data_IF_529544720540
#
_entry.id   IF_529544720540
#
_cell.length_a   1.000
_cell.length_b   1.000
_cell.length_c   1.000
_cell.angle_alpha   90.00
_cell.angle_beta   90.00
_cell.angle_gamma   90.00
#
_symmetry.space_group_name_H-M   'P 1'
#
loop_
_entity.id
_entity.type
_entity.pdbx_description
1 polymer ?
#
# COMPACT_ATOMS: atom_id res chain seq x y z
N UNK A 1 22.35 -11.50 -9.47
CA UNK A 1 21.55 -10.56 -8.88
C UNK A 1 22.24 -9.13 -8.95
N UNK A 2 21.65 -8.55 -8.74
CA UNK A 2 22.04 -7.02 -8.88
C UNK A 2 22.24 -6.17 -7.90
N UNK A 3 23.55 -6.58 -6.96
CA UNK A 3 23.91 -6.06 -5.85
C UNK A 3 24.06 -4.70 -5.88
N UNK A 4 24.32 -3.66 -7.33
CA UNK A 4 24.63 -2.65 -6.79
C UNK A 4 23.38 -1.73 -6.96
N UNK A 5 22.50 -2.54 -7.65
CA UNK A 5 21.11 -1.96 -7.50
C UNK A 5 20.89 -1.81 -5.40
N UNK A 6 21.18 -3.22 -5.05
CA UNK A 6 20.17 -3.29 -3.90
C UNK A 6 20.81 -2.44 -2.50
N UNK A 7 22.19 -2.25 -3.11
CA UNK A 7 23.33 -1.50 -2.38
C UNK A 7 23.10 0.24 -2.25
N UNK A 8 22.13 0.55 -3.38
CA UNK A 8 21.83 1.85 -3.39
C UNK A 8 20.69 2.34 -3.11
N UNK A 9 19.85 1.48 -3.78
CA UNK A 9 17.99 1.69 -2.87
C UNK A 9 17.45 1.49 -1.67
N UNK A 10 17.90 0.81 -1.09
CA UNK A 10 17.72 0.34 0.57
C UNK A 10 17.94 1.49 1.30
N UNK A 11 19.66 1.67 0.94
CA UNK A 11 20.26 2.62 2.18
C UNK A 11 19.70 3.83 1.70
N UNK A 12 19.26 4.18 0.63
CA UNK A 12 18.54 5.75 -0.36
C UNK A 12 17.13 5.55 0.62
N UNK A 13 16.52 4.79 0.68
CA UNK A 13 15.08 4.40 0.92
C UNK A 13 15.06 4.96 2.69
N UNK A 14 16.29 4.22 3.03
CA UNK A 14 16.08 3.97 4.85
C UNK A 14 16.49 5.94 5.00
N UNK A 15 17.18 5.90 4.55
CA UNK A 15 17.76 7.66 4.70
C UNK A 15 16.71 8.41 4.28
N UNK A 16 15.74 8.45 3.47
CA UNK A 16 15.06 9.83 2.95
C UNK A 16 14.08 9.45 4.87
N UNK A 17 13.65 8.13 4.65
CA UNK A 17 12.29 8.05 5.84
C UNK A 17 13.27 8.08 7.00
N UNK A 18 14.06 7.69 7.58
CA UNK A 18 14.86 8.73 8.59
C UNK A 18 14.74 9.80 8.71
N UNK A 19 15.29 10.36 7.97
CA UNK A 19 15.09 12.05 7.82
C UNK A 19 14.09 12.76 7.71
N UNK A 20 12.62 12.39 7.66
CA UNK A 20 11.22 12.35 7.92
C UNK A 20 10.95 12.16 9.05
N UNK A 21 11.11 11.32 9.72
CA UNK A 21 10.77 10.45 11.00
C UNK A 21 11.39 11.47 12.20
N UNK A 22 12.47 11.20 12.12
CA UNK A 22 13.92 12.24 12.94
C UNK A 22 13.55 13.58 13.01
N UNK A 23 12.93 14.53 12.01
CA UNK A 23 13.28 15.37 11.76
C UNK A 23 12.23 16.22 12.89
N UNK A 24 11.08 16.01 13.50
CA UNK A 24 10.12 16.06 14.21
C UNK A 24 10.94 15.82 15.84
N UNK A 25 11.87 15.07 15.90
CA UNK A 25 12.52 14.62 17.19
C UNK A 25 13.48 15.62 17.36
N UNK A 26 14.20 15.96 16.50
CA UNK A 26 15.60 16.82 16.83
C UNK A 26 15.81 18.35 17.51
N UNK A 27 16.30 18.27 17.92
CA UNK A 27 16.92 19.49 18.76
C UNK A 27 16.21 20.80 17.68
N UNK A 28 16.82 20.83 16.86
CA UNK A 28 16.22 21.91 15.81
C UNK A 28 15.05 21.97 14.92
N UNK A 29 14.61 20.85 14.96
CA UNK A 29 13.57 20.22 13.65
C UNK A 29 14.30 20.36 12.29
N UNK A 30 14.05 20.84 11.35
CA UNK A 30 14.25 20.43 10.04
C UNK A 30 15.97 21.43 10.02
N UNK A 31 15.77 22.53 11.28
CA UNK A 31 17.22 23.25 10.72
C UNK A 31 18.81 22.44 11.52
N UNK A 32 18.28 21.38 11.78
CA UNK A 32 19.59 20.06 12.44
C UNK A 32 20.00 19.47 11.40
N UNK A 33 21.38 19.77 11.09
CA UNK A 33 22.33 19.60 9.93
C UNK A 33 22.39 18.00 9.63
N UNK A 34 22.39 17.18 10.38
CA UNK A 34 22.34 16.13 10.10
C UNK A 34 20.88 15.28 9.33
N UNK A 35 19.57 15.95 9.95
CA UNK A 35 18.71 16.04 9.25
C UNK A 35 19.05 16.53 7.75
N UNK A 36 19.45 17.15 7.16
CA UNK A 36 19.75 17.70 5.82
C UNK A 36 20.41 16.92 5.14
N UNK A 37 21.53 16.85 5.84
CA UNK A 37 22.76 15.69 4.85
C UNK A 37 22.13 14.21 5.07
N UNK A 38 21.79 13.94 5.76
CA UNK A 38 20.71 12.52 5.84
C UNK A 38 19.50 12.46 4.45
N UNK A 39 18.74 13.49 4.65
CA UNK A 39 17.76 13.85 3.32
C UNK A 39 18.73 13.72 2.02
N UNK A 40 19.33 14.43 1.79
CA UNK A 40 20.52 14.85 0.40
C UNK A 40 21.30 13.36 0.34
N UNK A 41 21.77 12.97 1.23
CA UNK A 41 22.51 11.86 1.11
C UNK A 41 20.97 10.71 0.18
N UNK A 42 20.32 10.70 1.02
CA UNK A 42 19.20 9.44 0.95
C UNK A 42 18.58 10.30 -0.40
N UNK A 43 18.38 11.19 -0.78
CA UNK A 43 18.48 11.45 -2.42
C UNK A 43 19.58 11.09 -3.28
N UNK A 44 20.45 11.56 -3.22
CA UNK A 44 21.75 10.98 -3.94
C UNK A 44 21.74 9.89 -4.54
N UNK A 45 21.50 8.75 -3.04
CA UNK A 45 21.60 7.13 -2.77
C UNK A 45 20.41 6.40 -4.30
N UNK A 46 19.37 7.36 -3.93
CA UNK A 46 17.86 6.83 -4.76
C UNK A 46 18.35 7.47 -5.95
N UNK A 47 19.18 9.02 -6.65
CA UNK A 47 19.16 9.23 -8.02
C UNK A 47 20.53 8.47 -8.63
N UNK A 48 21.35 7.93 -7.66
CA UNK A 48 22.19 6.90 -8.19
C UNK A 48 21.51 5.56 -8.60
N UNK A 49 21.00 4.84 -7.36
CA UNK A 49 20.13 3.38 -7.33
C UNK A 49 19.15 4.25 -9.23
N UNK A 50 19.01 4.73 -9.32
CA UNK A 50 18.15 5.02 -10.86
C UNK A 50 19.12 5.40 -11.54
N UNK A 51 19.86 6.25 -11.32
CA UNK A 51 21.24 6.12 -12.57
C UNK A 51 21.98 4.27 -12.63
N UNK A 52 22.32 3.59 -11.84
CA UNK A 52 22.85 2.30 -11.70
C UNK A 52 21.68 1.50 -12.29
N UNK A 53 20.57 1.61 -11.73
CA UNK A 53 19.47 0.19 -12.53
C UNK A 53 19.39 0.69 -14.21
N UNK A 54 19.28 2.11 -14.21
CA UNK A 54 19.26 2.61 -15.90
C UNK A 54 20.46 2.03 -16.97
N UNK A 55 21.19 2.40 -16.52
CA UNK A 55 22.84 1.94 -17.08
C UNK A 55 23.62 1.24 -16.88
N UNK A 56 23.55 0.44 -15.71
CA UNK A 56 24.42 -0.47 -15.93
C UNK A 56 24.28 -2.05 -15.42
N UNK A 57 22.66 -2.34 -15.10
CA UNK A 57 22.39 -3.43 -14.31
C UNK A 57 22.11 -4.09 -15.53
N UNK A 58 22.76 -5.22 -15.46
CA UNK A 58 22.24 -6.63 -16.60
C UNK A 58 21.02 -7.39 -16.29
N UNK A 59 20.55 -7.61 -14.99
CA UNK A 59 19.07 -7.42 -14.60
C UNK A 59 18.54 -6.58 -13.41
N UNK A 60 18.50 -5.62 -13.88
CA UNK A 60 17.41 -4.51 -13.71
C UNK A 60 16.68 -5.19 -12.41
N UNK A 61 16.75 -4.70 -10.70
CA UNK A 61 15.81 -4.70 -9.90
C UNK A 61 14.43 -4.62 -9.99
N UNK A 62 13.92 -3.49 -10.65
CA UNK A 62 12.63 -3.19 -11.16
C UNK A 62 12.96 -3.02 -13.12
N UNK A 63 12.43 -4.28 -13.35
CA UNK A 63 12.32 -3.88 -14.83
C UNK A 63 11.91 -3.00 -14.90
N UNK A 64 11.55 -2.16 -15.76
CA UNK A 64 10.39 -0.82 -16.93
C UNK A 64 9.24 -1.94 -17.64
N UNK A 65 9.33 -2.27 -17.53
CA UNK A 65 8.49 -3.81 -17.88
C UNK A 65 7.05 -3.93 -16.71
N UNK A 66 7.89 -3.87 -15.95
CA UNK A 66 6.71 -4.07 -14.21
C UNK A 66 6.09 -2.64 -14.46
N UNK A 67 5.86 -1.50 -14.87
CA UNK A 67 5.26 -0.18 -15.21
C UNK A 67 4.67 -0.30 -16.52
N UNK A 68 4.99 -1.49 -17.24
CA UNK A 68 4.36 -1.34 -18.78
C UNK A 68 2.80 -1.86 -19.08
N UNK A 69 2.13 -2.66 -17.69
CA UNK A 69 0.94 -2.94 -18.01
C UNK A 69 0.03 -0.93 -17.38
N UNK A 70 -0.95 -0.65 -18.27
CA UNK A 70 -1.85 0.52 -17.99
C UNK A 70 -2.41 0.08 -16.97
N UNK A 71 -2.34 1.22 -16.09
CA UNK A 71 -2.66 1.22 -14.84
C UNK A 71 -1.50 1.24 -13.01
N UNK A 72 -0.84 0.48 -13.90
CA UNK A 72 0.42 -0.06 -12.97
C UNK A 72 0.89 0.85 -11.59
N UNK A 73 1.24 2.82 -12.59
CA UNK A 73 1.45 3.86 -11.56
C UNK A 73 1.15 4.55 -10.98
N UNK A 74 -0.45 4.41 -11.50
CA UNK A 74 -1.63 5.00 -10.90
C UNK A 74 -2.19 4.37 -9.83
N UNK A 75 -2.07 2.41 -9.69
CA UNK A 75 -2.35 1.88 -8.48
C UNK A 75 -1.48 1.91 -8.04
N UNK A 76 -0.21 2.27 -7.75
CA UNK A 76 1.03 2.25 -6.94
C UNK A 76 1.01 3.82 -5.88
N UNK A 77 0.09 4.87 -6.84
CA UNK A 77 -0.30 6.15 -6.51
C UNK A 77 -1.32 6.16 -5.07
N UNK A 78 -2.25 5.27 -5.62
CA UNK A 78 -3.22 4.87 -4.78
C UNK A 78 -2.88 4.32 -3.50
N UNK A 79 -2.52 3.24 -3.88
CA UNK A 79 -1.74 2.14 -2.93
C UNK A 79 -0.68 3.00 -1.87
N UNK A 80 0.30 3.59 -2.13
CA UNK A 80 0.89 4.47 -1.51
C UNK A 80 0.22 5.43 -0.49
N UNK A 81 -1.40 6.05 -1.06
CA UNK A 81 -1.85 7.08 -0.47
C UNK A 81 -2.94 6.55 0.67
N UNK A 82 -2.89 5.49 0.36
CA UNK A 82 -4.36 4.56 1.12
C UNK A 82 -3.11 4.35 2.36
N UNK A 83 -2.33 3.30 1.87
CA UNK A 83 -1.59 2.66 2.85
C UNK A 83 -0.94 3.77 3.92
N UNK A 84 -0.21 4.84 3.69
CA UNK A 84 0.04 6.12 4.04
C UNK A 84 -0.77 6.97 5.07
N UNK A 85 -2.55 6.79 4.70
CA UNK A 85 -3.69 7.04 5.57
C UNK A 85 -3.77 6.40 6.58
N UNK A 86 -3.65 5.08 6.39
CA UNK A 86 -4.25 3.96 7.19
C UNK A 86 -2.80 4.10 8.46
N UNK A 87 -1.45 3.59 7.86
CA UNK A 87 -0.43 4.03 9.18
C UNK A 87 -0.65 5.39 9.80
N UNK A 88 -0.88 6.45 9.13
CA UNK A 88 -0.97 8.00 9.96
C UNK A 88 -2.69 7.52 11.07
N UNK A 89 -3.48 6.75 10.47
CA UNK A 89 -4.68 6.83 11.34
C UNK A 89 -4.31 5.93 12.51
N UNK A 90 -3.95 4.87 12.56
CA UNK A 90 -3.28 3.61 13.48
C UNK A 90 -2.71 4.33 14.34
N UNK A 91 -1.80 5.30 14.09
CA UNK A 91 -0.97 5.86 14.88
C UNK A 91 -1.79 7.07 16.04
N UNK A 92 -2.80 8.07 14.73
CA UNK A 92 -2.99 9.13 15.74
C UNK A 92 -4.28 8.52 16.44
N UNK A 93 -4.97 7.68 16.10
CA UNK A 93 -6.27 7.40 16.45
C UNK A 93 -5.81 6.74 17.88
N UNK A 94 -4.38 6.08 17.99
CA UNK A 94 -4.21 5.31 19.27
C UNK A 94 -4.32 6.45 20.38
N UNK A 95 -3.37 7.02 19.90
CA UNK A 95 -2.41 8.41 20.39
C UNK A 95 -3.67 9.20 20.80
N UNK A 96 -4.58 9.38 20.27
CA UNK A 96 -5.92 10.32 20.84
C UNK A 96 -6.90 9.78 21.38
N UNK A 97 -7.03 8.63 21.52
CA UNK A 97 -7.89 7.51 22.49
C UNK A 97 -7.04 7.46 23.94
N UNK A 98 -6.00 7.70 23.90
CA UNK A 98 -5.39 7.40 24.47
C UNK A 98 -5.13 8.69 25.59
N UNK A 99 -4.66 9.72 24.81
CA UNK A 99 -3.70 11.08 25.54
C UNK A 99 -4.87 12.16 25.86
N UNK A 100 -6.21 12.18 24.30
CA UNK A 100 -6.83 13.08 24.27
C UNK A 100 -7.96 12.61 25.17
N UNK A 101 -8.64 11.12 24.70
CA UNK A 101 -9.67 10.92 25.62
C UNK A 101 -9.60 10.04 27.12
N UNK A 102 -8.45 10.16 27.30
CA UNK A 102 -8.53 9.51 28.49
C UNK A 102 -8.44 7.96 28.53
N UNK A 103 -8.76 7.17 27.60
CA UNK A 103 -8.81 6.04 27.58
C UNK A 103 -7.59 5.13 27.89
N UNK A 104 -7.82 4.12 28.91
CA UNK A 104 -6.40 3.18 29.18
C UNK A 104 -6.28 2.17 27.60
N UNK A 105 -5.40 2.04 27.56
CA UNK A 105 -4.54 1.27 26.82
C UNK A 105 -5.65 -0.35 26.12
N UNK A 106 -5.70 -0.73 27.21
CA UNK A 106 -7.09 -2.08 27.54
C UNK A 106 -8.38 -2.03 26.44
N UNK A 107 -8.81 -0.21 26.68
CA UNK A 107 -10.20 -0.25 26.22
C UNK A 107 -9.73 0.46 24.41
N UNK A 108 -8.94 0.83 24.57
CA UNK A 108 -8.22 1.15 22.79
C UNK A 108 -8.41 -0.06 22.23
N UNK A 109 -7.66 -1.32 22.69
CA UNK A 109 -7.49 -2.19 21.89
C UNK A 109 -9.28 -3.36 21.74
N UNK A 110 -9.80 -3.12 22.88
CA UNK A 110 -11.04 -3.34 22.89
C UNK A 110 -12.34 -2.16 21.69
N UNK A 111 -11.41 -0.77 21.59
CA UNK A 111 -12.49 -0.47 20.67
C UNK A 111 -11.72 -0.60 19.31
N UNK A 112 -10.36 -1.46 19.25
CA UNK A 112 -10.08 -1.94 17.58
C UNK A 112 -10.88 -3.46 16.93
N UNK A 113 -11.62 -3.64 18.01
CA UNK A 113 -11.97 -5.45 17.86
C UNK A 113 -12.79 -5.27 16.42
N UNK A 114 -13.69 -4.39 16.01
CA UNK A 114 -14.39 -3.81 14.86
C UNK A 114 -13.56 -3.64 13.98
N UNK A 115 -12.34 -3.33 13.85
CA UNK A 115 -11.65 -3.49 12.75
C UNK A 115 -10.82 -5.23 12.41
N UNK A 116 -10.86 -5.48 13.22
CA UNK A 116 -10.22 -7.26 13.33
C UNK A 116 -11.24 -8.34 12.44
N UNK A 117 -12.51 -8.12 13.21
CA UNK A 117 -13.84 -8.60 12.93
C UNK A 117 -14.10 -7.97 11.72
N UNK A 118 -14.39 -7.08 11.02
CA UNK A 118 -14.25 -6.31 10.11
C UNK A 118 -13.55 -7.42 9.21
N UNK A 119 -11.75 -7.41 9.12
CA UNK A 119 -11.38 -7.87 8.20
C UNK A 119 -11.01 -9.13 8.17
N UNK A 120 -11.70 -9.86 8.54
CA UNK A 120 -12.14 -11.09 8.61
C UNK A 120 -13.09 -11.64 8.16
N UNK A 121 -14.24 -10.94 7.85
CA UNK A 121 -15.48 -10.89 7.40
C UNK A 121 -15.19 -10.49 6.13
N UNK A 122 -14.75 -9.45 5.62
CA UNK A 122 -14.19 -9.04 4.30
C UNK A 122 -13.11 -10.30 3.48
N UNK A 123 -12.19 -10.76 4.29
CA UNK A 123 -11.18 -11.41 3.82
C UNK A 123 -12.16 -12.37 3.30
N UNK A 124 -12.83 -13.28 4.09
CA UNK A 124 -13.74 -14.38 3.57
C UNK A 124 -14.62 -14.01 2.47
N UNK A 125 -15.67 -13.15 3.09
CA UNK A 125 -16.67 -12.69 1.65
C UNK A 125 -16.09 -12.15 0.68
N UNK A 126 -15.11 -11.37 0.60
CA UNK A 126 -14.23 -10.54 -0.20
C UNK A 126 -13.98 -11.02 -1.65
N UNK A 127 -13.18 -12.43 -1.02
CA UNK A 127 -12.94 -13.22 -2.26
C UNK A 127 -14.11 -13.65 -3.50
N UNK A 128 -15.15 -13.91 -3.14
CA UNK A 128 -15.89 -14.34 -3.20
C UNK A 128 -17.34 -13.34 -3.75
N UNK A 129 -17.38 -12.16 -3.63
CA UNK A 129 -17.69 -10.91 -3.79
C UNK A 129 -17.15 -9.71 -4.48
N UNK A 130 -16.23 -9.69 -4.45
CA UNK A 130 -15.10 -8.83 -4.73
C UNK A 130 -15.39 -8.98 -6.23
N UNK A 131 -14.63 -9.58 -6.91
CA UNK A 131 -14.75 -10.24 -8.48
C UNK A 131 -16.06 -10.04 -9.05
N UNK A 132 -17.17 -9.56 -9.04
CA UNK A 132 -18.15 -9.24 -9.75
C UNK A 132 -18.22 -7.79 -9.88
N UNK A 133 -18.05 -6.98 -9.10
CA UNK A 133 -17.39 -5.52 -9.27
C UNK A 133 -16.51 -4.99 -9.93
N UNK A 134 -16.48 -4.17 -10.74
CA UNK A 134 -15.45 -3.41 -11.97
C UNK A 134 -14.64 -2.93 -10.44
N UNK A 135 -12.93 -3.16 -10.87
CA UNK A 135 -11.88 -2.53 -9.95
C UNK A 135 -11.85 -1.37 -10.02
N UNK A 136 -12.45 -0.36 -10.73
CA UNK A 136 -12.80 0.92 -10.58
C UNK A 136 -13.80 1.70 -9.81
N UNK A 137 -14.55 0.77 -9.01
CA UNK A 137 -16.11 0.83 -8.22
C UNK A 137 -15.47 0.58 -6.98
N UNK A 138 -14.96 -0.45 -7.09
CA UNK A 138 -14.02 -0.65 -5.63
C UNK A 138 -13.09 0.04 -5.45
N UNK A 139 -12.23 0.66 -5.81
CA UNK A 139 -11.48 1.29 -5.66
C UNK A 139 -11.74 3.15 -5.44
N UNK A 140 -13.22 3.39 -5.88
CA UNK A 140 -13.84 4.34 -5.22
C UNK A 140 -14.35 4.00 -4.22
N UNK A 141 -15.24 3.02 -3.64
CA UNK A 141 -15.72 2.96 -2.33
C UNK A 141 -14.57 2.72 -1.68
N UNK A 142 -13.23 2.36 -1.56
CA UNK A 142 -12.37 2.24 -0.72
C UNK A 142 -12.04 3.14 -0.41
N UNK A 143 -11.49 4.24 -1.06
CA UNK A 143 -11.11 5.44 -0.93
C UNK A 143 -12.06 6.21 -0.38
N UNK A 144 -13.50 6.67 -0.69
CA UNK A 144 -14.25 6.86 0.10
C UNK A 144 -14.37 6.74 1.90
N UNK A 145 -14.41 5.41 2.10
CA UNK A 145 -14.38 4.63 2.97
C UNK A 145 -12.98 5.25 3.91
N UNK A 146 -12.25 5.41 3.80
CA UNK A 146 -10.77 5.92 4.12
C UNK A 146 -11.27 7.10 4.28
N UNK A 147 -11.13 8.28 3.51
CA UNK A 147 -11.81 9.61 3.62
C UNK A 147 -12.42 9.45 4.74
N UNK A 148 -13.59 9.03 4.28
CA UNK A 148 -14.77 9.22 5.70
C UNK A 148 -14.56 8.55 7.42
N UNK A 149 -13.56 7.55 6.84
CA UNK A 149 -12.73 7.74 8.50
C UNK A 149 -12.23 8.28 8.94
N UNK A 150 -10.87 8.96 8.20
CA UNK A 150 -10.13 10.36 8.50
C UNK A 150 -10.88 11.79 9.16
N UNK A 151 -11.67 11.92 8.19
CA UNK A 151 -12.96 12.90 8.56
C UNK A 151 -13.48 12.56 9.70
N UNK A 152 -14.22 10.87 10.13
CA UNK A 152 -14.61 11.45 11.50
C UNK A 152 -13.85 11.74 12.50
N UNK A 153 -12.62 11.07 12.46
CA UNK A 153 -11.51 11.40 13.51
C UNK A 153 -10.92 13.05 13.66
N UNK A 154 -11.20 13.83 12.07
CA UNK A 154 -10.90 15.34 11.96
C UNK A 154 -12.02 15.85 12.78
N UNK A 155 -13.29 15.85 12.64
CA UNK A 155 -14.39 16.08 13.17
C UNK A 155 -15.24 15.78 14.65
N UNK A 156 -14.23 14.91 15.20
CA UNK A 156 -14.56 14.61 16.67
C UNK A 156 -14.68 15.11 17.21
N UNK A 157 -15.75 15.27 18.64
CA UNK A 157 -16.60 16.19 19.79
C UNK A 157 -15.34 16.14 20.41
N UNK A 158 -15.73 16.12 21.74
CA UNK A 158 -14.66 16.22 22.55
C UNK A 158 -14.98 14.98 24.09
N UNK A 159 -16.14 14.89 23.24
CA UNK A 159 -17.38 13.95 24.36
C UNK A 159 -17.52 12.73 23.62
N UNK A 160 -16.67 11.86 22.57
CA UNK A 160 -17.70 11.23 21.56
C UNK A 160 -18.34 9.97 21.66
N UNK A 161 -19.63 10.05 21.49
CA UNK A 161 -20.11 8.59 21.78
C UNK A 161 -19.39 7.49 20.59
N UNK A 162 -18.95 6.50 21.19
CA UNK A 162 -17.69 5.35 20.88
C UNK A 162 -19.06 4.57 19.97
N UNK A 163 -20.01 4.79 19.37
CA UNK A 163 -20.93 4.17 18.20
C UNK A 163 -21.37 5.29 17.19
N UNK A 164 -20.94 6.57 17.74
CA UNK A 164 -21.40 7.35 16.56
C UNK A 164 -19.83 7.70 15.95
N UNK A 165 -18.57 7.76 16.48
CA UNK A 165 -17.85 8.13 15.99
C UNK A 165 -16.97 7.23 15.52
N UNK A 166 -15.92 6.17 16.66
CA UNK A 166 -14.86 5.72 16.60
C UNK A 166 -15.70 4.01 16.02
N UNK A 167 -16.64 3.66 16.40
CA UNK A 167 -16.86 1.98 15.60
C UNK A 167 -17.20 2.50 14.00
N UNK A 168 -18.01 3.16 13.24
CA UNK A 168 -18.55 3.87 11.96
C UNK A 168 -16.72 3.90 11.38
N UNK A 169 -15.76 4.48 12.04
CA UNK A 169 -14.46 4.71 11.99
C UNK A 169 -14.14 3.80 11.75
N UNK A 170 -13.96 2.91 12.69
CA UNK A 170 -13.29 1.13 12.61
C UNK A 170 -13.52 0.29 11.17
N UNK A 171 -14.66 0.12 11.07
CA UNK A 171 -15.70 -0.42 9.91
C UNK A 171 -15.03 0.28 8.38
N UNK A 172 -15.23 1.20 8.07
CA UNK A 172 -14.95 2.18 7.07
C UNK A 172 -13.26 1.94 6.88
N UNK A 173 -12.23 2.43 7.80
CA UNK A 173 -10.85 1.31 7.85
C UNK A 173 -10.80 0.47 7.44
N UNK A 174 -11.09 -0.49 7.73
CA UNK A 174 -11.31 -2.03 7.54
C UNK A 174 -11.61 -1.85 5.70
N UNK A 175 -12.79 -1.29 5.35
CA UNK A 175 -13.61 -1.81 4.06
C UNK A 175 -12.74 -0.91 3.29
N UNK A 176 -11.54 0.15 3.34
CA UNK A 176 -10.96 1.02 2.90
C UNK A 176 -9.29 0.15 2.64
N UNK A 177 -8.87 -0.68 3.39
CA UNK A 177 -7.94 -0.98 3.20
C UNK A 177 -7.80 -2.42 2.37
N UNK A 178 -8.72 -3.28 3.02
CA UNK A 178 -9.11 -4.69 2.69
C UNK A 178 -9.44 -4.73 1.23
N UNK A 179 -10.72 -3.72 0.79
CA UNK A 179 -10.87 -3.46 -0.54
C UNK A 179 -9.72 -3.54 -1.66
N UNK A 180 -8.87 -2.35 -1.09
CA UNK A 180 -7.95 -1.65 -2.24
C UNK A 180 -6.47 -2.71 -2.27
N UNK A 181 -6.29 -3.75 -0.80
CA UNK A 181 -5.28 -4.63 -1.36
C UNK A 181 -5.56 -5.49 -2.03
N UNK A 182 -7.58 -6.16 -1.83
CA UNK A 182 -8.04 -7.30 -2.82
C UNK A 182 -7.67 -6.44 -4.19
N UNK A 183 -8.18 -5.29 -4.53
CA UNK A 183 -8.22 -4.81 -6.06
C UNK A 183 -6.18 -4.94 -7.06
N UNK A 184 -6.02 -4.57 -5.76
CA UNK A 184 -4.16 -4.96 -5.68
C UNK A 184 -3.39 -5.93 -6.02
N UNK A 185 -3.99 -7.14 -5.40
CA UNK A 185 -4.43 -8.51 -6.07
C UNK A 185 -3.95 -9.18 -7.35
N UNK A 186 -5.78 -8.68 -7.00
CA UNK A 186 -6.38 -8.60 -8.39
C UNK A 186 -5.49 -8.57 -9.88
N UNK A 187 -5.62 -6.84 -9.83
CA UNK A 187 -4.56 -6.29 -10.77
C UNK A 187 -3.61 -6.79 -10.89
N UNK A 188 -2.62 -7.23 -9.98
CA UNK A 188 -1.33 -7.93 -9.87
C UNK A 188 -1.64 -9.13 -10.62
N UNK A 189 -2.28 -10.09 -10.28
CA UNK A 189 -2.66 -11.64 -11.16
C UNK A 189 -2.87 -11.33 -12.63
N UNK A 190 -4.19 -10.38 -12.98
CA UNK A 190 -4.60 -10.26 -13.94
C UNK A 190 -3.47 -9.90 -15.42
N UNK A 191 -2.55 -8.66 -14.66
CA UNK A 191 -1.73 -7.89 -15.80
C UNK A 191 -0.23 -8.14 -15.48
N UNK A 192 0.26 -9.58 -14.34
CA UNK A 192 1.53 -9.74 -14.75
C UNK A 192 1.85 -11.18 -15.17
N UNK A 193 2.51 -11.52 -15.91
CA UNK A 193 2.92 -13.12 -15.93
C UNK A 193 3.49 -13.68 -14.74
N UNK A 194 3.15 -14.53 -14.33
CA UNK A 194 3.71 -15.63 -13.36
C UNK A 194 4.70 -15.32 -12.85
N UNK A 195 6.01 -15.86 -13.72
CA UNK A 195 7.61 -15.29 -13.11
C UNK A 195 7.39 -14.34 -12.68
N UNK A 196 6.78 -12.95 -13.06
CA UNK A 196 7.13 -11.87 -12.68
C UNK A 196 6.07 -11.60 -10.94
N UNK A 197 4.99 -11.98 -10.98
CA UNK A 197 4.03 -11.57 -9.72
C UNK A 197 4.61 -11.50 -8.80
N UNK A 198 5.97 -12.34 -8.36
CA UNK A 198 6.71 -12.58 -7.12
C UNK A 198 7.40 -10.88 -6.79
N UNK A 199 8.01 -10.60 -8.04
CA UNK A 199 8.92 -8.86 -8.26
C UNK A 199 7.86 -7.99 -7.71
N UNK A 200 6.59 -8.15 -8.91
CA UNK A 200 5.41 -6.93 -8.54
C UNK A 200 5.21 -6.65 -7.37
N UNK A 201 4.55 -8.10 -6.52
CA UNK A 201 3.78 -8.52 -5.06
C UNK A 201 5.26 -7.39 -4.49
N UNK A 202 6.62 -7.76 -4.53
CA UNK A 202 7.54 -6.87 -3.83
C UNK A 202 7.56 -5.33 -3.72
N UNK A 203 7.29 -5.38 -4.78
CA UNK A 203 6.84 -3.96 -5.19
C UNK A 203 6.17 -2.88 -4.54
N UNK A 204 4.82 -3.73 -4.52
CA UNK A 204 3.76 -3.24 -4.44
C UNK A 204 4.18 -3.08 -2.56
N UNK A 205 4.37 -3.92 -1.94
CA UNK A 205 4.05 -4.43 -0.53
C UNK A 205 5.26 -3.25 -0.10
N UNK A 206 6.34 -2.87 -0.47
CA UNK A 206 7.30 -1.77 -0.68
C UNK A 206 6.61 -0.60 -0.73
N UNK A 207 5.90 -0.01 -1.65
CA UNK A 207 5.48 1.10 -2.01
C UNK A 207 4.54 1.53 -0.52
N UNK A 208 3.29 -0.11 -0.10
CA UNK A 208 2.81 0.08 0.73
C UNK A 208 3.10 0.59 2.22
N UNK A 209 4.74 -0.26 2.28
CA UNK A 209 5.87 0.38 3.79
C UNK A 209 5.90 1.82 4.00
N UNK A 210 6.30 2.06 2.48
CA UNK A 210 6.95 3.44 2.24
C UNK A 210 6.05 4.32 2.02
N UNK A 211 4.78 3.76 1.94
CA UNK A 211 3.56 4.74 2.18
C UNK A 211 3.31 5.58 3.04
N UNK A 212 3.02 4.25 4.30
CA UNK A 212 2.82 4.44 6.22
C UNK A 212 4.16 5.27 6.83
N UNK A 213 5.45 5.06 6.37
CA UNK A 213 6.67 5.50 6.53
C UNK A 213 6.57 7.17 6.56
N UNK A 214 5.93 7.73 5.20
CA UNK A 214 6.12 8.83 4.52
C UNK A 214 4.84 9.94 5.28
N UNK A 215 3.91 9.15 5.52
CA UNK A 215 2.77 10.58 5.83
C UNK A 215 2.65 10.25 7.32
N UNK A 216 3.57 9.13 7.92
CA UNK A 216 3.35 9.37 9.28
C UNK A 216 4.18 10.29 9.76
N UNK A 217 5.45 10.49 8.89
CA UNK A 217 6.55 11.63 9.00
C UNK A 217 5.90 12.42 8.79
N UNK A 218 5.14 13.38 7.91
CA UNK A 218 4.85 14.36 7.65
C UNK A 218 3.84 14.70 8.72
N UNK A 219 2.92 13.78 8.94
CA UNK A 219 1.77 14.08 9.91
C UNK A 219 2.76 14.69 11.18
N UNK A 220 3.79 13.54 11.88
CA UNK A 220 4.43 14.24 12.71
C UNK A 220 5.20 15.47 12.79
N UNK A 221 5.54 15.72 11.78
CA UNK A 221 6.01 16.92 11.93
C UNK A 221 4.82 18.19 12.02
N UNK A 222 3.63 18.14 11.21
CA UNK A 222 2.92 19.25 11.45
C UNK A 222 2.63 18.88 12.90
N UNK A 223 2.38 17.69 13.93
CA UNK A 223 2.37 17.49 15.16
C UNK A 223 2.81 18.76 16.03
N UNK A 224 4.43 18.51 15.65
CA UNK A 224 5.09 18.75 16.25
C UNK A 224 5.21 20.42 16.43
N UNK A 225 4.75 20.78 15.26
CA UNK A 225 4.99 22.45 14.55
C UNK A 225 3.81 23.19 15.21
N UNK A 226 2.47 22.04 15.91
CA UNK A 226 1.24 22.97 16.03
C UNK A 226 1.13 22.46 17.86
N UNK A 227 1.95 22.28 18.14
CA UNK A 227 2.30 21.19 19.63
C UNK A 227 1.96 22.59 20.50
N UNK A 228 2.08 24.16 20.02
CA UNK A 228 1.82 24.73 21.12
C UNK A 228 0.45 25.29 20.95
N UNK A 229 -0.67 24.40 20.28
CA UNK A 229 -2.05 24.68 19.93
C UNK A 229 -2.68 23.89 21.19
N UNK A 230 -2.03 23.08 21.85
CA UNK A 230 -2.31 21.48 22.58
C UNK A 230 -2.97 20.60 21.71
N UNK A 231 -2.76 19.51 22.55
CA UNK A 231 -2.44 18.08 22.19
C UNK A 231 -3.65 17.35 21.02
N UNK A 232 -5.28 17.87 21.60
CA UNK A 232 -6.05 17.83 20.63
C UNK A 232 -6.08 18.36 19.37
N UNK A 233 -5.73 20.08 19.34
CA UNK A 233 -5.99 20.78 18.08
C UNK A 233 -4.44 19.89 17.16
N UNK A 234 -3.73 19.77 17.54
CA UNK A 234 -2.24 19.19 17.01
C UNK A 234 -2.68 17.79 15.97
N UNK A 235 -3.57 16.85 17.09
CA UNK A 235 -3.51 15.49 16.68
C UNK A 235 -4.39 15.39 15.58
N UNK A 236 -5.65 16.37 15.36
CA UNK A 236 -6.85 17.40 14.73
C UNK A 236 -6.20 17.39 13.35
N UNK A 237 -4.73 18.27 13.40
CA UNK A 237 -3.97 18.62 12.04
C UNK A 237 -3.50 17.23 11.36
N UNK A 238 -3.25 16.58 11.87
CA UNK A 238 -3.00 14.98 11.41
C UNK A 238 -3.93 14.58 11.07
N UNK A 239 -4.98 14.47 11.51
CA UNK A 239 -6.48 13.79 10.47
C UNK A 239 -7.24 14.92 9.41
N UNK A 240 -6.54 16.02 9.50
CA UNK A 240 -7.08 16.66 8.69
C UNK A 240 -5.98 16.72 7.05
N UNK A 241 -5.19 16.47 7.61
CA UNK A 241 -3.60 16.13 6.38
C UNK A 241 -4.19 14.63 6.09
N UNK A 242 -4.40 13.58 6.80
CA UNK A 242 -4.66 12.09 6.43
C UNK A 242 -6.05 12.34 5.69
N UNK A 243 -7.12 13.41 5.30
CA UNK A 243 -8.53 13.26 5.17
C UNK A 243 -7.97 13.74 3.86
N UNK A 244 -7.08 15.12 3.76
CA UNK A 244 -6.56 15.77 2.53
C UNK A 244 -6.02 14.87 1.45
N UNK A 245 -5.20 13.74 1.71
CA UNK A 245 -4.11 12.88 1.14
C UNK A 245 -5.30 11.84 0.76
N UNK A 246 -6.22 11.35 1.47
CA UNK A 246 -7.04 10.34 1.31
C UNK A 246 -8.39 10.90 0.09
N UNK A 247 -8.34 11.98 -0.17
CA UNK A 247 -9.40 12.58 -1.25
C UNK A 247 -8.64 12.81 -2.51
N UNK A 248 -7.57 12.82 -2.61
CA UNK A 248 -6.67 12.85 -3.97
C UNK A 248 -7.01 11.69 -4.38
N UNK A 249 -6.98 10.24 -3.85
CA UNK A 249 -7.48 9.41 -5.22
C UNK A 249 -8.81 9.61 -5.41
N UNK A 250 -9.67 10.01 -4.75
CA UNK A 250 -11.30 9.77 -5.41
C UNK A 250 -11.31 10.76 -6.50
N UNK A 251 -10.69 11.88 -6.88
CA UNK A 251 -10.40 12.95 -7.91
C UNK A 251 -9.75 12.50 -9.01
N UNK A 252 -8.23 11.73 -8.78
CA UNK A 252 -8.08 10.63 -10.05
C UNK A 252 -8.62 9.27 -10.34
N UNK A 253 -9.15 8.72 -9.37
CA UNK A 253 -10.30 7.42 -9.61
C UNK A 253 -11.37 7.75 -11.10
N UNK A 254 -11.97 8.70 -11.19
CA UNK A 254 -12.48 8.59 -12.28
C UNK A 254 -12.11 9.21 -13.80
N UNK A 255 -10.49 9.51 -13.86
CA UNK A 255 -9.76 9.25 -14.87
C UNK A 255 -8.94 7.86 -15.09
N UNK A 256 -9.07 7.13 -14.00
CA UNK A 256 -8.23 5.77 -13.71
C UNK A 256 -9.32 4.83 -14.86
N UNK A 257 -8.81 4.44 -16.39
CA UNK A 257 -8.98 3.34 -17.06
C UNK A 257 -8.31 2.41 -16.52
N UNK A 258 -9.46 1.43 -15.25
CA UNK A 258 -9.32 0.45 -15.23
C UNK A 258 -9.69 -0.73 -15.63
N UNK A 259 -9.26 -1.34 -16.97
CA UNK A 259 -10.20 -2.39 -17.33
C UNK A 259 -10.79 -3.33 -16.41
N UNK A 260 -11.86 -3.44 -16.82
CA UNK A 260 -13.22 -4.65 -15.81
C UNK A 260 -12.69 -5.77 -14.73
N UNK A 261 -12.68 -5.61 -13.48
CA UNK A 261 -12.34 -6.72 -12.67
C UNK A 261 -13.14 -7.90 -12.97
N UNK A 262 -13.63 -8.30 -14.31
CA UNK A 262 -14.05 -9.27 -14.99
C UNK A 262 -12.93 -10.78 -14.64
N UNK A 263 -13.24 -11.77 -14.27
CA UNK A 263 -12.41 -12.59 -14.87
C UNK A 263 -12.18 -12.68 -16.55
N UNK A 264 -11.16 -12.28 -16.53
CA UNK A 264 -10.08 -11.85 -17.69
C UNK A 264 -9.29 -12.67 -17.45
N UNK A 265 -9.14 -13.74 -18.31
CA UNK A 265 -8.06 -14.69 -18.51
C UNK A 265 -6.81 -14.16 -18.23
N UNK A 266 -5.97 -14.55 -17.39
CA UNK A 266 -4.90 -14.09 -17.04
C UNK A 266 -4.08 -14.04 -17.74
N UNK A 267 -2.46 -13.23 -18.14
CA UNK A 267 -2.23 -12.40 -18.82
C UNK A 267 -1.24 -13.85 -19.69
N UNK A 268 -1.01 -15.39 -19.12
CA UNK A 268 -0.52 -16.09 -19.38
C UNK A 268 -1.75 -17.32 -19.74
N UNK A 269 -2.55 -16.91 -19.96
CA UNK A 269 -4.02 -17.54 -20.42
C UNK A 269 -4.36 -16.80 -21.43
N UNK A 270 -4.50 -16.17 -22.11
CA UNK A 270 -4.83 -15.01 -23.15
C UNK A 270 -3.35 -15.43 -24.14
N UNK A 271 -2.47 -15.29 -23.54
CA UNK A 271 -1.33 -15.77 -24.52
C UNK A 271 -1.04 -17.39 -25.24
N UNK A 272 -1.61 -17.70 -24.29
CA UNK A 272 -2.05 -19.65 -24.32
C UNK A 272 -3.39 -19.51 -25.47
N UNK A 273 -3.90 -18.54 -25.61
CA UNK A 273 -5.41 -18.57 -26.46
C UNK A 273 -5.06 -17.47 -27.88
N UNK A 274 -4.05 -16.95 -27.72
CA UNK A 274 -3.48 -15.91 -28.95
C UNK A 274 -2.29 -16.78 -29.50
N UNK A 275 -1.53 -17.56 -28.83
CA UNK A 275 -0.59 -18.94 -29.30
C UNK A 275 -1.35 -20.42 -28.80
N UNK A 276 -2.05 -20.89 -29.51
CA UNK A 276 -2.22 -22.49 -29.05
C UNK A 276 -0.79 -22.66 -28.74
N UNK A 277 -0.74 -24.19 -28.37
CA UNK A 277 0.50 -24.78 -28.39
C UNK A 277 0.66 -25.34 -29.56
N UNK A 278 1.73 -25.32 -30.67
CA UNK A 278 1.53 -26.79 -31.89
C UNK A 278 1.31 -27.45 -31.28
N UNK A 279 0.48 -28.56 -32.53
CA UNK A 279 -0.04 -29.62 -32.23
C UNK A 279 0.75 -30.67 -31.42
N UNK A 280 2.29 -30.29 -31.97
CA UNK A 280 3.88 -31.52 -31.89
C UNK A 280 4.06 -30.95 -30.17
N UNK A 281 3.74 -29.94 -29.49
CA UNK A 281 3.90 -29.53 -28.08
C UNK A 281 3.12 -30.43 -27.32
N UNK A 282 1.31 -30.50 -27.95
CA UNK A 282 0.43 -31.26 -27.10
C UNK A 282 0.74 -32.80 -27.34
N UNK A 283 1.60 -32.86 -28.20
CA UNK A 283 1.47 -34.87 -28.49
C UNK A 283 2.87 -35.13 -27.42
N UNK A 284 3.90 -34.10 -27.61
CA UNK A 284 4.90 -34.75 -26.48
C UNK A 284 4.69 -34.72 -25.04
N UNK A 285 3.93 -33.62 -24.38
CA UNK A 285 3.37 -33.70 -22.97
C UNK A 285 3.25 -35.33 -22.45
N UNK A 286 2.28 -35.41 -23.21
CA UNK A 286 1.78 -37.13 -22.90
C UNK A 286 3.13 -37.95 -23.07
N UNK A 287 3.94 -37.96 -23.95
CA UNK A 287 4.69 -38.93 -23.97
C UNK A 287 6.04 -38.89 -23.22
N UNK A 288 6.35 -37.28 -22.65
CA UNK A 288 7.20 -37.39 -21.89
C UNK A 288 6.59 -37.46 -20.21
N UNK A 289 5.65 -37.73 -19.73
CA UNK A 289 4.69 -38.16 -18.80
C UNK A 289 4.70 -40.21 -18.39
N UNK A 290 4.59 -40.19 -19.81
CA UNK A 290 4.18 -41.60 -19.94
C UNK A 290 6.06 -42.31 -19.98
N UNK A 291 6.96 -41.75 -19.98
CA UNK A 291 8.71 -41.91 -19.96
C UNK A 291 9.11 -41.43 -19.03
N UNK A 292 8.73 -40.32 -17.79
CA UNK A 292 9.19 -40.10 -16.69
C UNK A 292 8.15 -41.33 -15.46
N UNK A 293 6.89 -41.34 -15.83
CA UNK A 293 6.11 -42.94 -14.96
C UNK A 293 6.96 -44.41 -15.68
N UNK A 294 7.32 -44.50 -16.48
CA UNK A 294 8.35 -46.01 -16.87
C UNK A 294 9.54 -45.78 -16.38
N UNK A 295 10.51 -44.67 -15.74
CA UNK A 295 11.79 -44.68 -15.57
C UNK A 295 11.61 -44.73 -14.09
N UNK A 296 10.55 -44.84 -13.20
CA UNK A 296 10.37 -45.12 -11.99
C UNK A 296 10.89 -46.68 -11.71
N UNK A 297 12.30 -46.66 -10.80
CA UNK A 297 12.77 -48.21 -10.61
C UNK A 297 11.47 -48.23 -9.50
N UNK A 298 10.96 -49.41 -9.52
CA UNK A 298 10.47 -50.24 -7.84
C UNK A 298 11.17 -50.81 -7.11
N UNK A 299 11.83 -49.77 -6.36
CA UNK A 299 11.68 -50.28 -5.00
C UNK A 299 11.19 -49.85 -3.60
#
# INVERSE_FOLDING_TARGET
MDWWGVGTIVPGLLLVVYSLTDSSHAPHGWATPYIIVTLILGVMFLASAWYVETHKARVPLLPADLFAPKGMNRLLAVLFMAFGTFGLFLFYSSFYMELVLHRSPLITAVWYIPMCVGGLIIGTVGGFTLHFLPGRVLLFISSLANAITMLLFALMPENPNYWAWVFPAMVCCTIGIDITFTVSNIFLTTNMPSHRQGLAGALINSVLFLGISFFLGIADIAVAETANLGLRKSYKVAFWLAFGVASIPLLFIPFIQIGSAKSELTMDERQRLENPPSVRESEAEPEAETQAQAQEPKT
#
